data_IF_758498644111
#
_entry.id   IF_758498644111
#
_cell.length_a   1.000
_cell.length_b   1.000
_cell.length_c   1.000
_cell.angle_alpha   90.00
_cell.angle_beta   90.00
_cell.angle_gamma   90.00
#
_symmetry.space_group_name_H-M   'P 1'
#
loop_
_entity.id
_entity.type
_entity.pdbx_description
1 polymer ?
#
# COMPACT_ATOMS: atom_id res chain seq x y z
N UNK A 1 16.68 0.68 11.88
CA UNK A 1 16.76 -0.19 10.64
C UNK A 1 16.40 -1.40 10.58
N UNK A 2 16.65 -2.21 11.36
CA UNK A 2 16.32 -3.52 11.83
C UNK A 2 14.84 -4.02 11.82
N UNK A 3 13.76 -2.45 12.45
CA UNK A 3 12.31 -3.04 12.72
C UNK A 3 11.65 -3.08 11.51
N UNK A 4 12.33 -2.08 11.10
CA UNK A 4 11.74 -1.61 9.39
C UNK A 4 11.74 -2.99 8.42
N UNK A 5 12.80 -3.65 8.68
CA UNK A 5 13.16 -4.94 7.78
C UNK A 5 12.44 -6.30 8.26
N UNK A 6 12.16 -6.38 9.60
CA UNK A 6 10.96 -7.09 9.94
C UNK A 6 9.87 -6.58 9.06
N UNK A 7 9.40 -5.10 9.47
CA UNK A 7 7.95 -5.37 9.11
C UNK A 7 8.12 -5.72 7.78
N UNK A 8 8.71 -4.87 6.65
CA UNK A 8 8.97 -5.62 5.40
C UNK A 8 8.78 -7.15 4.87
N UNK A 9 9.70 -7.79 5.65
CA UNK A 9 9.10 -9.48 5.47
C UNK A 9 8.01 -9.83 6.10
N UNK A 10 7.21 -9.12 6.86
CA UNK A 10 6.07 -9.33 8.10
C UNK A 10 4.86 -9.11 6.11
N UNK A 11 5.06 -7.70 5.93
CA UNK A 11 4.06 -7.36 5.07
C UNK A 11 4.21 -8.11 3.29
N UNK A 12 5.59 -8.69 3.17
CA UNK A 12 6.21 -9.38 1.88
C UNK A 12 5.12 -11.02 2.31
N UNK A 13 5.13 -11.68 3.46
CA UNK A 13 4.92 -12.99 4.07
C UNK A 13 2.81 -12.60 3.55
N UNK A 14 2.06 -11.49 4.39
CA UNK A 14 1.33 -11.16 4.64
C UNK A 14 0.68 -11.57 3.04
N UNK A 15 1.42 -10.61 1.94
CA UNK A 15 0.86 -10.37 0.80
C UNK A 15 1.13 -11.70 -0.20
N UNK A 16 1.92 -12.56 0.13
CA UNK A 16 2.00 -14.21 -0.20
C UNK A 16 0.78 -14.98 0.38
N UNK A 17 0.15 -14.79 1.38
CA UNK A 17 -0.30 -15.20 2.38
C UNK A 17 -2.22 -14.81 1.22
N UNK A 18 -2.34 -13.90 1.24
CA UNK A 18 -3.07 -13.39 0.70
C UNK A 18 -3.51 -13.44 -0.99
N UNK A 19 -2.20 -13.91 -2.04
CA UNK A 19 -2.66 -14.57 -2.84
C UNK A 19 -3.07 -15.81 -2.97
N UNK A 20 -2.27 -16.83 -2.03
CA UNK A 20 -2.53 -17.60 -2.10
C UNK A 20 -3.83 -18.60 -0.94
N UNK A 21 -4.60 -17.96 -0.02
CA UNK A 21 -5.14 -18.22 0.64
C UNK A 21 -6.66 -17.92 0.05
N UNK A 22 -6.83 -17.20 -0.99
CA UNK A 22 -8.50 -16.75 -1.75
C UNK A 22 -8.11 -17.87 -2.63
N UNK A 23 -7.13 -18.18 -3.21
CA UNK A 23 -6.65 -18.91 -4.40
C UNK A 23 -7.20 -20.84 -4.01
N UNK A 24 -6.37 -20.62 -3.22
CA UNK A 24 -6.62 -22.34 -2.24
C UNK A 24 -7.85 -22.51 -1.71
N UNK A 25 -8.74 -21.46 -1.59
CA UNK A 25 -10.10 -22.06 -0.32
C UNK A 25 -11.07 -21.74 -2.08
N UNK A 26 -10.89 -20.93 -2.83
CA UNK A 26 -11.73 -20.78 -3.85
C UNK A 26 -11.67 -22.81 -4.56
N UNK A 27 -10.75 -23.28 -4.63
CA UNK A 27 -10.25 -24.70 -5.32
C UNK A 27 -11.13 -25.45 -4.97
N UNK A 28 -11.08 -25.19 -3.19
CA UNK A 28 -12.12 -26.05 -2.27
C UNK A 28 -13.59 -25.80 -2.44
N UNK A 29 -13.83 -24.75 -2.31
CA UNK A 29 -15.21 -24.50 -1.69
C UNK A 29 -15.91 -23.99 -3.15
N UNK A 30 -15.64 -24.11 -4.16
CA UNK A 30 -16.54 -23.54 -5.53
C UNK A 30 -17.53 -22.35 -5.22
N UNK A 31 -17.11 -21.76 -4.55
CA UNK A 31 -17.99 -20.18 -4.16
C UNK A 31 -17.31 -19.32 -4.59
N UNK A 32 -17.98 -18.44 -5.36
CA UNK A 32 -17.46 -17.09 -6.32
C UNK A 32 -17.36 -16.08 -5.09
N UNK A 33 -18.39 -16.35 -4.27
CA UNK A 33 -18.67 -14.79 -2.96
C UNK A 33 -17.66 -15.04 -1.73
N UNK A 34 -17.22 -16.02 -1.75
CA UNK A 34 -16.24 -16.70 -0.60
C UNK A 34 -14.84 -15.70 -1.02
N UNK A 35 -14.35 -16.14 -2.47
CA UNK A 35 -13.57 -16.06 -3.40
C UNK A 35 -13.47 -14.31 -3.42
N UNK A 36 -14.44 -13.68 -3.58
CA UNK A 36 -14.20 -12.20 -3.81
C UNK A 36 -14.09 -11.59 -2.41
N UNK A 37 -14.63 -12.05 -1.15
CA UNK A 37 -14.69 -11.57 0.42
C UNK A 37 -13.03 -11.63 0.73
N UNK A 38 -12.65 -13.15 0.17
CA UNK A 38 -10.93 -13.13 0.94
C UNK A 38 -10.34 -12.22 -0.10
N UNK A 39 -10.43 -11.91 -1.35
CA UNK A 39 -9.62 -11.15 -1.96
C UNK A 39 -9.97 -9.29 -1.52
N UNK A 40 -11.22 -8.85 -1.13
CA UNK A 40 -11.36 -8.10 -0.47
C UNK A 40 -10.92 -7.56 0.47
N UNK A 41 -10.94 -8.21 1.44
CA UNK A 41 -10.21 -8.37 2.65
C UNK A 41 -8.76 -8.32 2.56
N UNK A 42 -7.91 -8.69 1.46
CA UNK A 42 -6.82 -8.62 1.28
C UNK A 42 -6.00 -7.41 0.66
N UNK A 43 -7.41 -6.49 -0.17
CA UNK A 43 -7.59 -5.91 -0.62
C UNK A 43 -7.35 -4.55 0.31
N UNK A 44 -7.98 -4.39 1.31
CA UNK A 44 -7.95 -3.37 2.50
C UNK A 44 -6.70 -3.29 3.26
N UNK A 45 -6.13 -4.71 3.82
CA UNK A 45 -5.21 -5.11 4.25
C UNK A 45 -3.61 -4.37 3.12
N UNK A 46 -3.67 -4.74 2.18
CA UNK A 46 -2.40 -4.15 1.12
C UNK A 46 -2.90 -2.39 1.08
N UNK A 47 -3.61 -2.12 1.28
CA UNK A 47 -3.77 -0.56 1.62
C UNK A 47 -3.77 0.06 2.43
N UNK A 48 -3.79 -0.60 3.93
CA UNK A 48 -2.94 -0.05 5.55
C UNK A 48 -1.94 -0.25 5.80
N UNK A 49 -1.16 -1.21 4.87
CA UNK A 49 0.21 -1.56 5.23
C UNK A 49 0.84 -0.74 3.36
N UNK A 50 0.25 -0.22 2.55
CA UNK A 50 0.60 0.50 2.08
C UNK A 50 0.90 2.15 2.83
N UNK A 51 -0.26 2.29 3.67
CA UNK A 51 -0.58 3.63 4.38
C UNK A 51 0.86 3.93 5.50
N UNK A 52 0.97 2.48 5.94
CA UNK A 52 1.46 2.48 7.21
C UNK A 52 3.13 2.39 7.12
N UNK A 53 3.54 1.87 5.59
CA UNK A 53 4.83 2.44 5.45
C UNK A 53 5.05 3.58 4.51
N UNK A 54 4.11 4.44 4.15
CA UNK A 54 4.22 6.01 4.01
C UNK A 54 4.32 6.43 5.70
N UNK A 55 4.13 6.07 6.20
CA UNK A 55 4.42 6.84 7.29
C UNK A 55 5.52 6.44 8.21
N UNK A 56 6.01 5.03 7.88
CA UNK A 56 7.19 4.64 8.64
C UNK A 56 8.54 4.77 7.82
N UNK A 57 8.27 5.09 6.72
CA UNK A 57 9.68 4.78 5.55
C UNK A 57 10.03 6.11 5.58
N UNK A 58 11.41 6.40 5.69
CA UNK A 58 12.09 7.89 5.55
C UNK A 58 11.84 8.25 3.84
N UNK A 59 11.40 9.42 3.62
CA UNK A 59 11.29 9.91 2.09
C UNK A 59 12.16 9.50 1.04
N UNK A 60 13.84 9.20 1.51
CA UNK A 60 14.79 9.14 1.18
C UNK A 60 14.62 7.45 0.92
N UNK A 61 13.87 7.01 1.33
CA UNK A 61 14.17 5.02 0.68
C UNK A 61 12.73 5.12 0.26
N UNK A 62 11.86 5.81 -0.16
CA UNK A 62 10.77 5.70 -0.45
C UNK A 62 10.58 5.88 -2.21
N UNK A 63 10.17 4.45 -3.14
CA UNK A 63 10.28 4.52 -4.21
C UNK A 63 9.00 4.99 -4.99
N UNK A 64 9.48 6.02 -5.99
CA UNK A 64 8.27 6.50 -6.77
C UNK A 64 7.55 5.52 -7.18
N UNK A 65 8.00 4.53 -7.37
CA UNK A 65 6.61 3.47 -7.59
C UNK A 65 5.63 3.03 -6.67
N UNK A 66 5.85 3.21 -5.63
CA UNK A 66 4.80 3.09 -4.47
C UNK A 66 3.61 4.49 -4.58
N UNK A 67 3.72 5.58 -4.96
CA UNK A 67 3.10 6.88 -5.31
C UNK A 67 2.20 6.33 -6.51
N UNK A 68 3.02 5.90 -7.55
CA UNK A 68 1.94 5.12 -8.58
C UNK A 68 1.08 4.12 -8.27
N UNK A 69 1.50 3.37 -7.45
CA UNK A 69 0.56 2.57 -7.29
C UNK A 69 -0.71 2.78 -6.12
N UNK A 70 -0.32 3.82 -5.20
CA UNK A 70 -1.48 4.20 -4.36
C UNK A 70 -2.37 4.85 -4.99
N UNK A 71 -2.00 5.60 -6.21
CA UNK A 71 -2.76 6.76 -7.40
C UNK A 71 -3.49 5.48 -8.10
N UNK A 72 -2.85 4.35 -8.72
CA UNK A 72 -3.67 3.24 -9.32
C UNK A 72 -4.72 2.59 -8.68
N UNK A 73 -4.40 2.66 -7.25
CA UNK A 73 -5.63 1.92 -6.13
C UNK A 73 -6.36 2.50 -5.87
N UNK A 74 -6.48 3.82 -5.74
CA UNK A 74 -7.48 5.18 -5.11
C UNK A 74 -8.11 4.85 -6.77
N UNK A 75 -7.09 5.37 -8.11
CA UNK A 75 -8.34 5.02 -8.89
C UNK A 75 -9.27 4.02 -9.42
N UNK A 76 -8.54 2.75 -9.13
CA UNK A 76 -9.85 1.37 -9.01
C UNK A 76 -10.75 1.73 -8.41
N UNK A 77 -10.63 1.93 -6.98
CA UNK A 77 -11.53 2.03 -6.01
C UNK A 77 -12.56 2.80 -6.51
N UNK A 78 -12.23 4.12 -7.04
CA UNK A 78 -13.43 5.26 -7.38
C UNK A 78 -13.98 4.93 -8.50
N UNK A 79 -13.14 4.67 -9.75
CA UNK A 79 -14.06 3.83 -11.18
C UNK A 79 -14.56 2.88 -10.40
N UNK A 80 -14.43 2.02 -9.55
CA UNK A 80 -15.70 1.14 -8.97
C UNK A 80 -17.14 1.28 -8.59
N UNK A 81 -16.19 2.53 -7.28
CA UNK A 81 -17.94 2.76 -6.63
C UNK A 81 -18.30 3.91 -7.76
N UNK A 82 -18.06 4.12 -8.81
CA UNK A 82 -18.87 5.28 -9.28
C UNK A 82 -19.41 4.22 -10.82
N UNK A 83 -19.49 2.96 -10.80
CA UNK A 83 -19.41 1.99 -11.98
C UNK A 83 -20.65 0.47 -11.61
N UNK A 84 -20.64 0.71 -10.30
CA UNK A 84 -20.90 -0.26 -8.88
C UNK A 84 -22.69 0.01 -9.23
N UNK A 85 -22.69 0.94 -9.31
CA UNK A 85 -24.81 1.19 -9.68
C UNK A 85 -25.28 0.42 -10.70
N UNK A 86 -24.21 -0.12 -11.66
CA UNK A 86 -24.95 -0.72 -12.92
C UNK A 86 -24.34 -2.17 -12.82
N UNK A 87 -23.08 -2.28 -12.74
CA UNK A 87 -22.41 -3.10 -13.54
C UNK A 87 -21.49 -4.19 -12.58
N UNK A 88 -21.63 -4.47 -11.21
CA UNK A 88 -21.19 -5.05 -10.08
C UNK A 88 -20.77 -6.58 -10.35
N UNK A 89 -21.29 -6.96 -11.24
CA UNK A 89 -20.94 -8.61 -11.56
C UNK A 89 -19.68 -8.79 -12.71
N UNK A 90 -19.27 -7.38 -13.54
CA UNK A 90 -18.40 -7.38 -14.67
C UNK A 90 -17.42 -6.92 -13.70
N UNK A 91 -17.56 -5.87 -13.30
CA UNK A 91 -16.49 -5.05 -12.40
C UNK A 91 -15.79 -6.09 -11.30
N UNK A 92 -16.52 -6.99 -10.48
CA UNK A 92 -15.92 -7.68 -9.84
C UNK A 92 -14.88 -9.03 -10.77
N UNK A 93 -15.46 -9.50 -11.66
CA UNK A 93 -14.99 -10.22 -12.37
C UNK A 93 -13.48 -9.30 -12.70
N UNK A 94 -13.56 -8.09 -13.29
CA UNK A 94 -12.40 -7.53 -13.78
C UNK A 94 -10.75 -7.25 -12.37
N UNK A 95 -12.03 -7.08 -11.34
CA UNK A 95 -10.84 -7.30 -10.13
C UNK A 95 -10.36 -8.41 -9.76
N UNK A 96 -11.06 -8.86 -9.39
CA UNK A 96 -10.30 -10.80 -9.64
C UNK A 96 -9.44 -10.71 -10.31
N UNK A 97 -9.17 -10.27 -11.86
CA UNK A 97 -7.94 -10.61 -12.54
C UNK A 97 -6.73 -9.64 -12.40
N UNK A 98 -7.67 -8.30 -12.31
CA UNK A 98 -6.59 -6.86 -11.66
C UNK A 98 -6.32 -7.56 -10.45
N UNK A 99 -6.51 -7.76 -9.60
CA UNK A 99 -5.88 -7.98 -8.10
C UNK A 99 -4.59 -8.87 -7.97
N UNK A 100 -4.58 -9.95 -8.36
CA UNK A 100 -2.86 -10.53 -8.34
C UNK A 100 -1.67 -9.61 -9.30
N UNK A 101 -2.46 -8.87 -10.25
CA UNK A 101 -1.51 -8.05 -11.01
C UNK A 101 -0.84 -7.56 -10.16
N UNK A 102 -1.83 -6.50 -9.38
CA UNK A 102 -1.64 -5.13 -8.28
C UNK A 102 -0.56 -6.00 -7.28
N UNK A 103 -1.41 -6.75 -6.63
CA UNK A 103 -0.39 -7.92 -5.56
C UNK A 103 1.12 -8.16 -6.15
N UNK A 104 1.08 -8.73 -7.12
CA UNK A 104 2.83 -8.57 -7.63
C UNK A 104 3.25 -8.13 -7.71
N UNK A 105 2.99 -6.52 -8.36
CA UNK A 105 3.36 -5.67 -8.66
C UNK A 105 3.87 -4.96 -7.29
N UNK A 106 2.70 -5.17 -5.83
CA UNK A 106 3.28 -4.46 -4.85
C UNK A 106 4.41 -5.04 -3.94
N UNK A 107 4.63 -6.45 -4.11
CA UNK A 107 5.45 -7.83 -3.68
C UNK A 107 6.49 -6.83 -4.50
N UNK A 108 7.21 -6.78 -5.58
CA UNK A 108 7.74 -6.32 -6.36
C UNK A 108 8.44 -5.14 -5.89
N UNK A 109 7.64 -4.19 -5.71
CA UNK A 109 8.05 -2.87 -5.10
C UNK A 109 8.39 -3.14 -3.41
N UNK A 110 8.15 -3.91 -2.49
CA UNK A 110 8.52 -4.09 -1.46
C UNK A 110 9.69 -4.99 -1.35
N UNK A 111 10.23 -5.87 -2.67
CA UNK A 111 11.62 -6.30 -2.74
C UNK A 111 12.46 -5.60 -2.99
N UNK A 112 12.32 -4.31 -3.76
CA UNK A 112 13.15 -3.11 -3.84
C UNK A 112 13.30 -2.54 -2.82
N UNK A 113 12.48 -1.94 -2.10
CA UNK A 113 12.60 -1.28 -0.58
C UNK A 113 13.47 -2.09 0.50
N UNK A 114 13.10 -3.47 0.26
CA UNK A 114 13.94 -4.38 1.33
C UNK A 114 15.57 -4.19 0.85
N UNK A 115 15.67 -4.44 -0.65
CA UNK A 115 17.30 -4.56 -1.22
C UNK A 115 17.85 -3.09 -0.96
N UNK A 116 17.08 -2.21 -1.48
CA UNK A 116 17.42 -0.81 -0.50
C UNK A 116 17.90 -0.18 0.89
N UNK A 117 16.76 -0.78 2.01
CA UNK A 117 16.94 -0.55 3.21
C UNK A 117 18.40 -1.64 3.68
N UNK A 118 18.53 -2.80 2.82
CA UNK A 118 20.13 -3.22 3.21
C UNK A 118 21.15 -2.87 2.80
N UNK A 119 21.05 -2.15 1.64
CA UNK A 119 22.48 -1.74 0.86
C UNK A 119 23.08 -0.41 2.02
N UNK A 120 21.37 0.40 2.24
CA UNK A 120 21.96 1.98 3.10
C UNK A 120 22.16 1.43 4.80
N UNK A 121 21.55 -0.20 5.56
CA UNK A 121 22.14 -0.95 6.18
C UNK A 121 23.31 -1.41 6.62
N UNK A 122 23.78 -2.05 5.35
CA UNK A 122 25.79 -1.92 5.18
C UNK A 122 26.33 -0.90 5.33
N UNK A 123 25.97 0.19 4.42
CA UNK A 123 27.14 1.31 4.44
C UNK A 123 26.99 2.21 5.71
N UNK A 124 26.16 1.72 6.61
CA UNK A 124 26.36 2.80 7.48
C UNK A 124 25.50 4.49 7.94
N UNK A 125 25.15 4.35 6.79
CA UNK A 125 24.24 6.04 6.68
C UNK A 125 23.04 5.97 7.67
N UNK A 126 24.00 6.82 8.62
CA UNK A 126 22.62 7.70 9.33
C UNK A 126 22.19 8.66 9.11
N UNK A 127 20.66 8.42 8.70
CA UNK A 127 19.61 9.15 8.08
C UNK A 127 19.20 10.21 9.75
N UNK A 128 19.94 11.67 9.63
CA UNK A 128 19.32 12.55 9.80
C UNK A 128 17.68 13.11 10.74
N UNK A 129 17.50 13.09 11.98
CA UNK A 129 16.15 13.22 11.74
C UNK A 129 15.24 14.30 11.14
N UNK A 130 16.16 15.18 10.41
CA UNK A 130 15.46 16.36 9.50
C UNK A 130 15.08 15.56 8.42
N UNK A 131 14.81 14.34 7.51
CA UNK A 131 14.71 13.61 6.56
C UNK A 131 13.59 12.74 6.94
N UNK A 132 12.91 13.11 8.32
CA UNK A 132 11.84 12.44 8.81
C UNK A 132 10.05 13.22 8.69
N UNK A 133 10.44 14.35 8.39
CA UNK A 133 9.09 15.41 8.74
C UNK A 133 8.80 16.02 6.91
N UNK A 134 7.86 15.81 6.78
CA UNK A 134 6.85 17.29 5.81
C UNK A 134 7.08 18.32 6.74
N UNK A 135 7.72 19.52 6.62
CA UNK A 135 7.36 20.62 7.07
C UNK A 135 5.91 21.01 7.55
N UNK A 136 5.51 20.99 8.96
CA UNK A 136 4.21 21.45 8.68
C UNK A 136 4.26 22.78 8.40
N UNK A 137 4.30 23.42 7.40
CA UNK A 137 3.73 24.26 7.02
C UNK A 137 2.17 24.25 6.58
N UNK A 138 1.58 24.77 7.94
CA UNK A 138 0.27 25.83 8.08
C UNK A 138 0.59 26.83 9.14
N UNK A 139 0.94 28.00 8.34
CA UNK A 139 0.21 28.86 8.79
C UNK A 139 0.31 29.27 10.22
N UNK A 140 1.32 30.04 11.37
CA UNK A 140 1.15 31.01 12.08
C UNK A 140 1.10 32.28 11.60
N UNK A 141 -0.48 32.56 11.10
CA UNK A 141 -0.82 34.33 10.47
C UNK A 141 -2.61 34.53 10.75
N UNK A 142 -2.25 34.75 11.61
CA UNK A 142 -3.45 35.84 11.82
C UNK A 142 -3.56 35.94 13.58
N UNK A 143 -2.47 36.92 14.08
CA UNK A 143 -2.62 37.35 15.40
C UNK A 143 -1.57 38.93 14.82
N UNK A 144 -2.08 39.65 14.34
CA UNK A 144 -1.33 40.98 14.49
C UNK A 144 -3.20 41.97 14.26
N UNK A 145 -3.43 42.39 15.09
CA UNK A 145 -3.58 43.76 16.02
C UNK A 145 -5.10 44.33 15.36
N UNK A 146 -5.97 44.39 16.42
CA UNK A 146 -6.44 45.57 16.44
C UNK A 146 -5.64 46.80 16.37
N UNK A 147 -6.40 47.76 15.51
CA UNK A 147 -6.66 49.28 15.95
C UNK A 147 -6.59 50.25 14.62
N UNK A 148 -8.04 51.13 14.84
CA UNK A 148 -8.11 51.68 13.86
C UNK A 148 -9.65 51.58 13.47
#
# INVERSE_FOLDING_TARGET
>A
MKNLLYFKYADLAAQLLALLIPWGYAAFTYDINYFFFGYFTVFIAQIISCMLNSAYLPKVLQLKDRKRYIKTIVGIFVFTLVTAIVLIYIIGMLLVVAFPIIAIWYMVTTFREIKLIRMVMSEGIEFKKSDQLPAQESGQSNDRAKLG
#
